data_IF_334304070279
#
_entry.id   IF_334304070279
#
_cell.length_a   1.000
_cell.length_b   1.000
_cell.length_c   1.000
_cell.angle_alpha   90.00
_cell.angle_beta   90.00
_cell.angle_gamma   90.00
#
_symmetry.space_group_name_H-M   'P 1'
#
loop_
_entity.id
_entity.type
_entity.pdbx_description
1 polymer ?
#
# COMPACT_ATOMS: atom_id res chain seq x y z
N UNK A 1 38.76 -35.65 1.80
CA UNK A 1 37.48 -34.75 1.33
C UNK A 1 37.09 -33.59 1.26
N UNK A 2 37.08 -32.20 0.64
CA UNK A 2 36.87 -31.45 0.66
C UNK A 2 35.23 -30.87 0.78
N UNK A 3 34.74 -30.28 1.52
CA UNK A 3 33.21 -29.91 1.34
C UNK A 3 33.13 -28.65 0.45
N UNK A 4 32.68 -29.07 -0.70
CA UNK A 4 32.14 -28.23 -1.50
C UNK A 4 30.61 -27.02 -0.89
N UNK A 5 31.45 -25.79 -0.68
CA UNK A 5 30.78 -24.84 -0.15
C UNK A 5 29.84 -24.40 -1.43
N UNK A 6 28.28 -24.82 -1.25
CA UNK A 6 27.41 -24.23 -2.11
C UNK A 6 26.82 -22.87 -1.35
N UNK A 7 28.04 -22.12 -2.35
CA UNK A 7 27.50 -20.53 -2.32
C UNK A 7 26.34 -20.43 -3.37
N UNK A 8 24.61 -20.91 -3.04
CA UNK A 8 23.49 -20.35 -3.47
C UNK A 8 24.01 -18.84 -3.83
N UNK A 9 23.71 -18.46 -4.81
CA UNK A 9 23.89 -16.96 -5.69
C UNK A 9 22.48 -16.52 -5.12
N UNK A 10 21.92 -16.01 -4.02
CA UNK A 10 21.06 -14.95 -3.68
C UNK A 10 20.62 -14.19 -5.17
N UNK A 11 19.95 -14.57 -5.85
CA UNK A 11 19.23 -13.52 -6.97
C UNK A 11 19.24 -12.35 -6.16
N UNK A 12 19.67 -10.92 -6.82
CA UNK A 12 19.21 -9.95 -6.28
C UNK A 12 17.93 -9.40 -6.57
N UNK A 13 17.26 -9.41 -4.86
CA UNK A 13 15.59 -9.18 -6.08
C UNK A 13 15.33 -7.15 -5.93
N UNK A 14 15.26 -7.39 -7.24
CA UNK A 14 15.04 -5.55 -7.49
C UNK A 14 13.94 -4.76 -6.50
N UNK A 15 14.07 -3.95 -6.03
CA UNK A 15 13.39 -3.08 -5.25
C UNK A 15 12.28 -2.75 -5.78
N UNK A 16 10.79 -2.82 -5.18
CA UNK A 16 9.70 -2.52 -5.80
C UNK A 16 9.88 -1.05 -6.28
N UNK A 17 9.20 -0.37 -6.98
CA UNK A 17 9.50 1.25 -7.57
C UNK A 17 9.00 1.89 -6.94
N UNK A 18 8.13 1.78 -5.85
CA UNK A 18 7.53 2.50 -5.17
C UNK A 18 8.19 2.83 -3.59
N UNK A 19 9.18 1.52 -3.17
CA UNK A 19 10.00 1.44 -1.96
C UNK A 19 10.11 2.60 -1.50
N UNK A 20 10.84 3.81 -2.05
CA UNK A 20 10.96 4.77 -0.98
C UNK A 20 10.26 5.48 -0.72
N UNK A 21 8.85 5.16 -1.38
CA UNK A 21 7.61 5.75 -0.30
C UNK A 21 7.29 5.19 1.07
N UNK A 22 7.31 3.85 1.13
CA UNK A 22 7.03 3.28 2.51
C UNK A 22 8.26 2.81 3.09
N UNK A 23 9.37 3.57 2.82
CA UNK A 23 10.78 3.32 3.43
C UNK A 23 10.80 3.97 4.89
N UNK A 24 10.10 5.61 4.98
CA UNK A 24 9.89 6.23 6.08
C UNK A 24 8.27 5.72 6.97
N UNK A 25 8.06 4.55 6.71
CA UNK A 25 7.13 4.43 7.27
C UNK A 25 7.69 2.85 8.20
N UNK A 26 8.93 2.43 7.72
CA UNK A 26 9.56 1.35 8.72
C UNK A 26 10.26 1.27 9.99
N UNK A 27 10.19 2.48 10.28
CA UNK A 27 10.77 2.63 11.64
C UNK A 27 9.36 3.21 12.67
N UNK A 28 8.46 2.40 11.99
CA UNK A 28 7.34 2.90 12.85
C UNK A 28 6.87 1.65 13.55
N UNK A 29 6.61 1.04 14.79
CA UNK A 29 6.29 -0.21 15.75
C UNK A 29 5.03 -0.96 15.50
N UNK A 30 4.27 -0.63 14.35
CA UNK A 30 2.92 -0.98 14.04
C UNK A 30 2.91 -1.18 12.88
N UNK A 31 3.87 -0.87 11.88
CA UNK A 31 4.02 -0.67 10.51
C UNK A 31 4.39 -2.82 10.03
N UNK A 32 3.29 -3.11 9.32
CA UNK A 32 3.75 -3.71 8.43
C UNK A 32 3.33 -3.74 7.01
N UNK A 33 3.95 -4.23 6.47
CA UNK A 33 4.07 -3.98 4.44
C UNK A 33 3.57 -5.62 4.37
N UNK A 34 2.23 -5.63 3.64
CA UNK A 34 2.00 -7.13 2.91
C UNK A 34 2.10 -7.29 1.29
N UNK A 35 2.33 -7.90 1.14
CA UNK A 35 1.97 -8.20 -0.71
C UNK A 35 0.59 -8.71 -0.61
N UNK A 36 -0.47 -8.19 -1.57
CA UNK A 36 -1.53 -8.34 -1.97
C UNK A 36 -2.05 -8.24 -3.65
N UNK A 37 -2.71 -8.95 -4.25
CA UNK A 37 -2.61 -8.72 -5.67
C UNK A 37 -2.19 -7.60 -6.51
N UNK A 38 -0.87 -8.22 -6.55
CA UNK A 38 -0.03 -7.76 -7.35
C UNK A 38 0.57 -6.01 -7.03
N UNK A 39 0.01 -6.01 -5.33
CA UNK A 39 0.35 -4.83 -4.71
C UNK A 39 1.36 -4.35 -3.24
N UNK A 40 2.09 -3.62 -3.25
CA UNK A 40 2.25 -3.49 -1.41
C UNK A 40 1.59 -2.82 -1.12
N UNK A 41 1.23 -3.53 0.12
CA UNK A 41 0.07 -2.77 1.43
C UNK A 41 0.66 -2.29 2.51
N UNK A 42 1.07 -0.95 2.79
CA UNK A 42 1.01 -0.53 4.09
C UNK A 42 -0.04 -0.65 5.08
N UNK A 43 0.54 -0.68 6.83
CA UNK A 43 -0.60 -1.46 7.26
C UNK A 43 0.06 -0.55 8.58
N UNK A 44 -0.49 0.39 9.54
CA UNK A 44 -0.51 0.79 10.27
C UNK A 44 -1.54 0.39 11.62
N UNK A 45 -0.95 0.17 12.78
CA UNK A 45 -1.86 -0.18 14.09
C UNK A 45 -3.17 -0.68 13.46
N UNK A 46 -3.26 -1.95 12.49
CA UNK A 46 -3.55 -3.08 11.89
C UNK A 46 -5.02 -2.40 11.16
N UNK A 47 -4.71 -1.21 10.60
CA UNK A 47 -5.62 -0.33 9.80
C UNK A 47 -4.74 -0.17 8.15
N UNK A 48 -5.27 -0.44 7.19
CA UNK A 48 -4.88 -0.44 5.74
C UNK A 48 -5.04 0.92 5.33
N UNK A 49 -3.80 1.36 5.37
CA UNK A 49 -2.98 3.11 5.05
C UNK A 49 -3.04 3.06 3.90
N UNK A 50 -2.25 2.97 2.64
CA UNK A 50 -1.92 3.17 1.72
C UNK A 50 -1.14 1.71 0.97
N UNK A 51 -1.60 1.97 -0.53
CA UNK A 51 -1.40 0.17 -1.32
C UNK A 51 -0.41 0.87 -2.63
N UNK A 52 0.45 0.48 -2.85
CA UNK A 52 1.35 0.72 -3.81
C UNK A 52 1.55 0.11 -5.01
N UNK A 53 0.91 0.34 -5.82
CA UNK A 53 0.63 -0.90 -7.04
C UNK A 53 1.73 0.15 -8.26
N UNK A 54 2.50 -0.95 -9.03
CA UNK A 54 3.72 -0.89 -10.14
C UNK A 54 3.13 -1.39 -11.38
N UNK A 55 1.94 -1.43 -11.34
CA UNK A 55 1.21 -2.21 -12.52
C UNK A 55 0.92 -1.47 -13.69
N UNK A 56 -0.34 -1.46 -14.78
CA UNK A 56 -0.89 -1.48 -15.41
C UNK A 56 -1.91 -0.44 -15.22
N UNK A 57 -2.19 1.04 -16.05
CA UNK A 57 -3.35 1.63 -15.32
C UNK A 57 -4.77 0.80 -15.27
N UNK A 58 -5.52 0.46 -14.23
CA UNK A 58 -5.41 1.95 -13.99
C UNK A 58 -4.70 1.84 -11.88
N UNK A 59 -3.96 0.78 -12.09
CA UNK A 59 -3.23 0.28 -10.55
C UNK A 59 -1.06 1.14 -10.95
N UNK A 60 -1.32 1.77 -11.48
CA UNK A 60 -0.03 2.61 -11.51
C UNK A 60 0.13 3.83 -10.92
N UNK A 61 0.59 3.37 -9.79
CA UNK A 61 0.68 4.56 -8.61
C UNK A 61 0.01 4.58 -7.25
N UNK A 62 -0.70 5.31 -6.54
CA UNK A 62 -0.82 4.56 -4.58
C UNK A 62 -2.49 5.04 -4.74
N UNK A 63 -2.89 4.15 -3.90
CA UNK A 63 -3.97 3.93 -3.51
C UNK A 63 -4.10 4.52 -1.92
N UNK A 64 -4.92 5.89 -1.71
CA UNK A 64 -5.80 6.01 -0.33
C UNK A 64 -6.30 5.42 0.27
N UNK A 65 -5.81 4.56 1.25
CA UNK A 65 -7.11 3.74 1.95
C UNK A 65 -8.15 4.39 2.99
N UNK A 66 -9.68 4.85 2.14
CA UNK A 66 -10.23 6.07 3.41
C UNK A 66 -11.61 5.66 3.26
N UNK A 67 -12.62 5.81 4.09
CA UNK A 67 -13.84 5.81 3.74
C UNK A 67 -14.58 6.91 2.97
N UNK A 68 -15.40 6.45 2.16
CA UNK A 68 -16.17 7.65 0.99
C UNK A 68 -17.02 8.72 1.75
N UNK A 69 -17.12 9.19 3.37
CA UNK A 69 -17.61 10.25 4.17
C UNK A 69 -16.04 10.86 4.02
N UNK A 70 -14.91 10.48 3.92
CA UNK A 70 -13.34 11.45 4.33
C UNK A 70 -12.99 11.54 2.83
N UNK A 71 -13.09 11.30 1.82
CA UNK A 71 -13.17 11.74 0.38
C UNK A 71 -13.43 12.94 -0.18
N UNK A 72 -14.32 13.40 0.36
CA UNK A 72 -14.18 14.97 -0.22
C UNK A 72 -13.16 16.04 0.23
N UNK A 73 -12.95 15.69 1.49
CA UNK A 73 -12.08 16.05 2.22
C UNK A 73 -10.11 16.03 2.25
N UNK A 74 -10.28 14.56 1.35
CA UNK A 74 -9.07 14.60 0.98
C UNK A 74 -8.36 15.20 -0.46
N UNK A 75 -9.64 15.24 -1.22
CA UNK A 75 -9.69 15.50 -2.87
C UNK A 75 -9.62 17.29 -2.59
N UNK A 76 -10.50 17.52 -1.76
CA UNK A 76 -10.24 19.23 -1.59
C UNK A 76 -8.26 19.68 -1.24
N UNK A 77 -7.64 18.92 -0.46
CA UNK A 77 -6.57 18.83 -0.45
C UNK A 77 -5.71 18.74 -1.10
N UNK A 78 -5.84 17.60 -2.00
CA UNK A 78 -5.35 16.87 -3.13
C UNK A 78 -5.72 16.77 -4.36
N UNK A 79 -6.05 17.78 -5.05
CA UNK A 79 -6.89 17.65 -6.08
C UNK A 79 -6.83 16.76 -7.26
N UNK A 80 -5.20 15.98 -7.28
CA UNK A 80 -5.08 15.59 -7.90
C UNK A 80 -5.29 14.27 -7.92
N UNK A 81 -5.81 13.73 -6.24
CA UNK A 81 -6.92 12.51 -5.81
C UNK A 81 -8.16 12.17 -6.61
N UNK A 82 -8.18 11.36 -7.30
CA UNK A 82 -9.40 11.15 -7.83
C UNK A 82 -9.94 9.32 -7.33
N UNK A 83 -11.44 8.97 -7.40
CA UNK A 83 -11.48 8.16 -6.98
C UNK A 83 -11.17 6.82 -7.88
N UNK A 84 -10.91 5.70 -7.39
CA UNK A 84 -9.75 4.68 -8.58
C UNK A 84 -11.23 3.97 -9.09
N UNK A 85 -11.11 3.82 -10.34
CA UNK A 85 -12.36 3.75 -11.17
C UNK A 85 -12.81 2.32 -11.28
N UNK A 86 -11.81 1.02 -10.84
CA UNK A 86 -12.47 -0.14 -10.46
C UNK A 86 -12.98 -0.31 -8.52
N UNK A 87 -12.13 0.04 -7.86
CA UNK A 87 -12.04 0.03 -6.08
C UNK A 87 -12.72 1.75 -5.73
N UNK A 88 -13.88 2.29 -5.89
CA UNK A 88 -14.22 3.38 -6.15
C UNK A 88 -14.66 3.97 -4.64
N UNK A 89 -14.56 3.16 -3.59
CA UNK A 89 -13.77 3.08 -2.26
C UNK A 89 -12.94 4.14 -1.69
N UNK A 90 -11.60 3.80 -2.65
CA UNK A 90 -10.68 4.28 -2.26
C UNK A 90 -10.45 5.68 -3.56
N UNK A 91 -9.46 6.02 -2.93
CA UNK A 91 -8.73 7.34 -3.76
C UNK A 91 -7.69 6.78 -4.48
N UNK A 92 -6.98 7.23 -5.22
CA UNK A 92 -6.64 7.18 -6.26
C UNK A 92 -5.30 8.43 -6.84
N UNK A 93 -4.17 7.89 -6.56
CA UNK A 93 -3.17 9.19 -7.59
C UNK A 93 -1.91 8.62 -8.25
N UNK A 94 -2.65 8.53 -9.30
CA UNK A 94 -2.04 7.98 -10.47
C UNK A 94 -0.35 8.49 -10.67
N UNK A 95 0.91 7.31 -11.03
CA UNK A 95 1.90 8.10 -11.53
C UNK A 95 2.14 8.58 -12.69
N UNK A 96 1.15 9.14 -13.45
CA UNK A 96 1.48 9.86 -14.44
C UNK A 96 0.95 11.16 -14.22
N UNK A 97 0.36 11.85 -12.78
CA UNK A 97 0.34 12.98 -12.37
C UNK A 97 1.65 13.48 -11.98
N UNK A 98 1.99 15.24 -12.60
CA UNK A 98 3.07 15.68 -12.81
C UNK A 98 3.40 15.78 -11.12
N UNK A 99 2.82 15.85 -10.18
CA UNK A 99 2.71 16.01 -8.77
C UNK A 99 2.93 14.90 -8.00
N UNK A 100 2.91 13.92 -8.79
CA UNK A 100 2.81 12.43 -7.68
C UNK A 100 3.65 12.20 -6.58
N UNK A 101 4.76 12.87 -7.05
CA UNK A 101 5.82 12.62 -6.00
C UNK A 101 5.94 13.18 -4.72
N UNK A 102 5.96 14.48 -5.08
CA UNK A 102 5.37 15.42 -3.95
C UNK A 102 3.93 15.05 -3.29
N UNK A 103 2.94 14.84 -4.15
CA UNK A 103 1.61 14.27 -3.42
C UNK A 103 1.85 12.81 -2.58
N UNK A 104 2.49 12.23 -2.97
CA UNK A 104 2.19 10.26 -2.64
C UNK A 104 3.40 10.90 -1.56
N UNK A 105 3.98 11.85 -1.20
CA UNK A 105 5.26 11.95 -0.11
C UNK A 105 4.72 12.49 1.07
N UNK A 106 3.71 13.55 0.58
CA UNK A 106 2.34 13.94 1.63
C UNK A 106 1.74 13.20 2.29
N UNK A 107 1.34 12.11 1.31
CA UNK A 107 0.18 11.18 2.12
C UNK A 107 1.00 10.17 2.65
N UNK A 108 2.12 9.79 2.90
CA UNK A 108 2.72 8.97 3.15
C UNK A 108 3.05 9.60 4.70
N UNK A 109 3.30 10.69 5.04
CA UNK A 109 3.24 11.56 5.75
C UNK A 109 1.87 11.90 6.90
N UNK A 110 1.17 12.18 6.09
CA UNK A 110 -0.18 11.97 6.55
C UNK A 110 -0.88 10.19 7.24
N UNK A 111 -0.02 9.05 6.74
CA UNK A 111 -0.59 8.32 7.36
C UNK A 111 0.79 7.97 8.25
N UNK A 112 1.69 8.34 8.45
CA UNK A 112 2.52 8.00 9.37
C UNK A 112 1.92 8.97 10.79
N UNK A 113 1.40 10.32 10.47
CA UNK A 113 0.51 11.05 11.86
C UNK A 113 -0.32 10.63 12.20
N UNK A 114 -1.00 9.34 11.95
CA UNK A 114 -2.47 8.78 11.67
C UNK A 114 -3.64 9.87 11.55
N UNK A 115 -3.59 10.61 10.31
CA UNK A 115 -4.81 11.61 9.97
C UNK A 115 -5.73 10.82 9.63
N UNK A 116 -7.00 11.36 10.68
CA UNK A 116 -8.26 10.83 10.46
C UNK A 116 -8.89 10.14 9.36
N UNK A 117 -8.88 10.32 8.04
CA UNK A 117 -9.21 10.69 6.85
C UNK A 117 -8.30 8.86 6.26
N UNK A 118 -7.33 9.01 6.71
CA UNK A 118 -6.87 7.97 6.05
C UNK A 118 -6.99 6.19 7.13
N UNK A 119 -6.95 5.30 6.76
CA UNK A 119 -7.04 4.18 7.53
C UNK A 119 -8.05 3.19 7.40
N UNK A 120 -8.62 2.03 6.77
CA UNK A 120 -10.02 1.42 6.93
C UNK A 120 -9.36 -0.09 7.36
N UNK A 121 -10.28 -0.22 8.51
CA UNK A 121 -10.23 -1.93 9.41
C UNK A 121 -10.25 -2.66 8.06
N UNK A 122 -9.31 -3.63 8.11
CA UNK A 122 -9.60 -4.88 7.54
C UNK A 122 -10.30 -5.63 8.34
N UNK A 123 -11.56 -6.09 7.03
CA UNK A 123 -12.90 -7.38 7.38
C UNK A 123 -11.81 -8.56 8.35
N UNK A 124 -12.39 -8.88 9.06
CA UNK A 124 -12.08 -10.07 9.61
C UNK A 124 -11.90 -11.08 8.73
N UNK A 125 -11.56 -12.20 8.28
CA UNK A 125 -11.60 -13.31 6.94
C UNK A 125 -12.61 -14.21 7.81
N UNK A 126 -13.61 -14.13 7.36
CA UNK A 126 -14.43 -15.96 7.77
C UNK A 126 -13.89 -16.71 7.90
N UNK A 127 -13.04 -17.70 8.77
CA UNK A 127 -12.41 -19.18 8.63
C UNK A 127 -13.54 -19.69 8.53
N UNK A 128 -12.86 -20.75 6.73
CA UNK A 128 -14.11 -21.54 6.44
C UNK A 128 -13.41 -22.83 7.04
N UNK A 129 -14.52 -23.69 7.79
CA UNK A 129 -14.17 -24.72 8.31
C UNK A 129 -13.49 -25.90 7.33
N UNK A 130 -11.93 -25.86 8.11
CA UNK A 130 -11.00 -27.28 7.50
C UNK A 130 -12.14 -28.28 6.97
N UNK A 131 -12.56 -28.65 5.85
CA UNK A 131 -12.36 -29.84 5.36
C UNK A 131 -12.38 -31.34 6.08
N UNK A 132 -12.51 -31.54 6.87
CA UNK A 132 -12.14 -32.73 7.53
C UNK A 132 -12.07 -34.19 6.38
N UNK A 133 -10.88 -34.02 5.15
CA UNK A 133 -11.37 -35.48 4.70
C UNK A 133 -11.45 -36.51 5.13
N UNK A 134 -12.53 -37.25 4.89
CA UNK A 134 -12.90 -38.75 5.54
C UNK A 134 -11.76 -40.00 4.48
#
# INVERSE_FOLDING_TARGET
MRPRANLQRAAIKRPHRYAWLWEPLETDATFVLRSMFGTKTAYLDGKIMLCFSAGEEPWRGLLVCTDRERQPGLIAEFPELVPHAILPKWLYLPEASDRFEAVAARLVRLARSRDPRLGVIPKPKRKRPSRVRP
#
